data_IF_422699473132
#
_entry.id   IF_422699473132
#
_cell.length_a   1.000
_cell.length_b   1.000
_cell.length_c   1.000
_cell.angle_alpha   90.00
_cell.angle_beta   90.00
_cell.angle_gamma   90.00
#
_symmetry.space_group_name_H-M   'P 1'
#
loop_
_entity.id
_entity.type
_entity.pdbx_description
1 polymer ?
#
# COMPACT_ATOMS: atom_id res chain seq x y z
N UNK A 1 13.84 79.28 20.38
CA UNK A 1 15.18 78.12 20.03
C UNK A 1 15.05 76.65 20.91
N UNK A 2 14.17 76.22 21.52
CA UNK A 2 13.61 74.93 21.83
C UNK A 2 12.62 73.76 21.29
N UNK A 3 12.82 74.32 19.40
CA UNK A 3 12.39 73.31 18.81
C UNK A 3 12.63 72.38 17.87
N UNK A 4 14.08 73.05 17.86
CA UNK A 4 15.07 72.39 16.77
C UNK A 4 15.84 70.86 17.23
N UNK A 5 16.07 70.51 18.58
CA UNK A 5 16.32 69.99 19.06
C UNK A 5 15.41 68.58 19.46
N UNK A 6 14.15 68.98 19.08
CA UNK A 6 12.87 67.78 19.64
C UNK A 6 13.00 66.75 18.29
N UNK A 7 13.38 67.74 17.45
CA UNK A 7 13.39 66.99 15.97
C UNK A 7 14.17 65.99 15.36
N UNK A 8 15.32 66.01 15.81
CA UNK A 8 16.11 65.41 16.04
C UNK A 8 16.30 63.96 16.74
N UNK A 9 15.46 63.60 17.73
CA UNK A 9 15.67 62.67 18.19
C UNK A 9 14.65 61.59 18.25
N UNK A 10 13.46 62.30 17.66
CA UNK A 10 12.28 61.35 16.91
C UNK A 10 12.73 60.94 15.83
N UNK A 11 13.61 61.05 14.92
CA UNK A 11 13.73 60.65 13.57
C UNK A 11 14.59 59.20 13.86
N UNK A 12 15.76 59.00 14.23
CA UNK A 12 16.57 57.98 15.08
C UNK A 12 15.34 56.92 15.50
N UNK A 13 14.63 57.40 16.57
CA UNK A 13 13.22 56.37 16.67
C UNK A 13 12.54 55.82 15.97
N UNK A 14 11.89 56.83 15.11
CA UNK A 14 11.24 55.78 14.23
C UNK A 14 11.54 55.53 13.11
N UNK A 15 13.26 55.29 12.59
CA UNK A 15 13.21 54.70 11.65
C UNK A 15 14.02 52.88 12.55
N UNK A 16 14.65 53.25 13.93
CA UNK A 16 14.44 51.45 14.51
C UNK A 16 13.37 51.47 14.60
N UNK A 17 12.15 51.95 15.35
CA UNK A 17 10.48 51.38 15.25
C UNK A 17 10.55 50.66 13.59
N UNK A 18 10.79 51.09 12.48
CA UNK A 18 10.42 50.64 11.34
C UNK A 18 11.45 48.98 10.90
N UNK A 19 12.48 49.59 11.59
CA UNK A 19 13.33 48.11 11.51
C UNK A 19 13.40 46.87 12.31
N UNK A 20 12.87 47.55 13.34
CA UNK A 20 12.10 46.13 14.25
C UNK A 20 10.75 45.33 13.58
N UNK A 21 9.69 46.19 12.85
CA UNK A 21 8.87 45.36 11.96
C UNK A 21 9.12 44.84 10.90
N UNK A 22 10.20 45.21 10.57
CA UNK A 22 11.13 44.26 9.58
C UNK A 22 11.47 42.74 9.78
N UNK A 23 11.80 42.55 11.21
CA UNK A 23 11.82 41.56 11.28
C UNK A 23 11.00 40.23 11.88
N UNK A 24 9.57 40.93 11.20
CA UNK A 24 8.08 40.00 11.21
C UNK A 24 8.86 38.41 10.51
N UNK A 25 9.08 37.43 11.23
CA UNK A 25 9.75 36.05 10.95
C UNK A 25 9.11 36.18 9.61
N UNK A 26 9.57 35.74 8.60
CA UNK A 26 8.84 35.06 7.62
C UNK A 26 9.10 33.64 8.28
N UNK A 27 7.94 33.20 9.01
CA UNK A 27 7.65 31.68 10.01
C UNK A 27 7.92 30.80 8.40
N UNK A 28 8.38 29.62 8.54
CA UNK A 28 8.66 29.09 6.95
C UNK A 28 7.70 28.06 7.27
N UNK A 29 6.79 27.96 6.56
CA UNK A 29 5.46 27.00 6.24
C UNK A 29 6.13 25.83 6.53
N UNK A 30 5.87 24.97 7.47
CA UNK A 30 6.35 23.68 7.69
C UNK A 30 5.91 22.83 6.41
N UNK A 31 6.48 22.15 6.22
CA UNK A 31 6.16 21.26 5.06
C UNK A 31 6.45 19.76 5.03
N UNK A 32 6.16 18.66 4.95
CA UNK A 32 6.25 17.25 4.53
C UNK A 32 6.40 17.29 3.22
N UNK A 33 7.11 16.45 2.67
CA UNK A 33 7.22 15.85 0.95
C UNK A 33 6.97 14.26 1.40
N UNK A 34 5.57 13.87 0.93
CA UNK A 34 5.39 12.48 0.33
C UNK A 34 5.35 11.97 -0.67
N UNK A 35 6.22 10.45 -1.02
CA UNK A 35 5.64 10.02 -1.82
C UNK A 35 4.93 8.93 -1.47
N UNK A 36 3.88 8.35 -2.76
CA UNK A 36 2.84 7.62 -2.25
C UNK A 36 2.60 6.67 -3.32
N UNK A 37 2.42 5.64 -3.89
CA UNK A 37 2.20 4.11 -4.35
C UNK A 37 0.34 3.79 -4.20
N UNK A 38 0.09 4.55 -3.44
CA UNK A 38 -1.87 4.31 -2.77
C UNK A 38 -2.47 5.27 -3.63
N UNK A 39 -3.56 4.30 -4.39
CA UNK A 39 -4.67 5.73 -5.27
C UNK A 39 -4.64 6.82 -4.56
N UNK A 40 -4.57 7.54 -5.72
CA UNK A 40 -4.45 8.77 -5.24
C UNK A 40 -5.99 9.98 -4.81
N UNK A 41 -7.50 9.09 -5.35
CA UNK A 41 -8.16 9.17 -4.47
C UNK A 41 -8.56 8.37 -2.94
N UNK A 42 -8.03 7.74 -2.60
CA UNK A 42 -7.88 7.22 -1.63
C UNK A 42 -7.03 7.90 -0.34
N UNK A 43 -5.61 8.12 -1.08
CA UNK A 43 -4.66 8.70 -0.18
C UNK A 43 -4.92 9.91 -0.34
N UNK A 44 -5.03 10.96 -0.95
CA UNK A 44 -5.62 12.29 -0.96
C UNK A 44 -5.70 12.94 -0.14
N UNK A 45 -7.39 12.35 0.33
CA UNK A 45 -8.58 13.17 1.45
C UNK A 45 -7.85 13.17 2.74
N UNK A 46 -6.74 11.84 2.65
CA UNK A 46 -6.54 11.63 4.01
C UNK A 46 -5.49 12.74 4.42
N UNK A 47 -4.03 13.19 3.19
CA UNK A 47 -3.56 13.92 3.76
C UNK A 47 -3.83 15.31 3.59
N UNK A 48 -5.20 15.73 2.81
CA UNK A 48 -5.74 16.83 3.25
C UNK A 48 -5.75 17.08 4.57
N UNK A 49 -6.63 16.20 5.33
CA UNK A 49 -7.10 16.28 6.52
C UNK A 49 -6.50 16.42 7.41
N UNK A 50 -5.16 15.79 7.61
CA UNK A 50 -3.28 15.96 7.81
C UNK A 50 -3.05 17.25 8.29
N UNK A 51 -3.23 17.87 6.48
CA UNK A 51 -2.92 19.50 6.34
C UNK A 51 -3.49 20.30 7.46
N UNK A 52 -4.84 20.06 7.38
CA UNK A 52 -6.39 20.89 7.59
C UNK A 52 -6.60 20.72 9.54
N UNK A 53 -5.80 19.37 10.05
CA UNK A 53 -5.23 19.40 11.33
C UNK A 53 -4.51 19.84 11.61
N UNK A 54 -2.89 20.21 11.25
CA UNK A 54 -1.78 20.22 11.73
C UNK A 54 -1.46 21.45 11.35
N UNK A 55 -1.75 22.06 10.46
CA UNK A 55 -0.94 23.09 9.19
C UNK A 55 -0.22 23.12 8.32
N UNK A 56 0.82 21.77 8.69
CA UNK A 56 1.74 21.26 7.89
C UNK A 56 1.09 21.00 6.67
N UNK A 57 1.76 21.95 5.66
CA UNK A 57 1.72 21.40 4.16
C UNK A 57 2.13 20.40 3.68
N UNK A 58 1.31 19.44 2.76
CA UNK A 58 1.62 18.12 2.19
C UNK A 58 1.83 18.48 0.83
N UNK A 59 3.25 18.15 0.23
CA UNK A 59 3.81 18.02 -1.13
C UNK A 59 3.74 16.50 -1.08
N UNK A 60 2.67 15.94 -2.17
CA UNK A 60 2.40 14.66 -2.25
C UNK A 60 3.14 14.65 -3.95
N UNK A 61 3.47 12.92 -4.14
CA UNK A 61 4.00 12.40 -5.40
C UNK A 61 3.56 11.63 -5.63
N UNK A 62 2.74 10.92 -6.54
CA UNK A 62 2.10 9.74 -6.54
C UNK A 62 2.30 9.54 -7.84
N UNK A 63 2.42 7.82 -7.55
CA UNK A 63 3.03 6.77 -8.78
C UNK A 63 1.81 6.87 -9.58
N UNK A 64 2.04 6.43 -11.00
CA UNK A 64 0.89 6.65 -12.22
C UNK A 64 0.80 4.66 -12.29
N UNK A 65 -0.10 4.46 -12.56
CA UNK A 65 -0.83 3.23 -13.29
C UNK A 65 0.19 2.31 -13.66
N UNK A 66 0.73 2.80 -15.03
CA UNK A 66 2.03 2.04 -15.74
C UNK A 66 2.85 2.20 -15.07
N UNK A 67 3.72 2.87 -14.17
CA UNK A 67 4.91 2.57 -13.46
C UNK A 67 4.72 2.37 -11.92
N UNK A 68 3.29 2.13 -11.60
CA UNK A 68 2.97 1.57 -9.88
C UNK A 68 3.65 0.57 -9.12
N UNK A 69 4.44 1.48 -8.43
CA UNK A 69 5.31 0.71 -7.26
C UNK A 69 6.48 0.66 -7.41
N UNK A 70 7.25 1.08 -9.01
CA UNK A 70 8.85 1.10 -9.55
C UNK A 70 8.85 2.11 -9.43
N UNK A 71 8.18 3.27 -10.14
CA UNK A 71 9.03 4.79 -10.80
C UNK A 71 9.19 5.42 -9.57
N UNK A 72 8.78 5.30 -8.41
CA UNK A 72 9.00 5.84 -6.99
C UNK A 72 9.94 5.52 -6.58
N UNK A 73 9.87 4.00 -6.14
CA UNK A 73 11.12 3.25 -5.57
C UNK A 73 12.54 3.40 -6.40
N UNK A 74 12.29 3.54 -7.38
CA UNK A 74 13.44 3.86 -8.54
C UNK A 74 14.24 5.23 -8.26
N UNK A 75 13.26 6.26 -8.03
CA UNK A 75 13.26 7.53 -7.60
C UNK A 75 14.12 7.62 -5.98
N UNK A 76 13.40 6.85 -5.04
CA UNK A 76 13.87 7.07 -3.79
C UNK A 76 15.29 6.44 -3.62
N UNK A 77 15.75 5.70 -4.99
CA UNK A 77 16.68 4.86 -4.61
C UNK A 77 18.04 6.00 -5.28
N UNK A 78 17.63 6.55 -6.34
CA UNK A 78 18.57 7.35 -7.14
C UNK A 78 18.51 9.11 -6.07
N UNK A 79 17.28 9.13 -5.40
CA UNK A 79 17.73 10.32 -4.42
C UNK A 79 18.62 10.08 -3.15
N UNK A 80 19.13 8.47 -2.98
CA UNK A 80 19.55 8.61 -1.66
C UNK A 80 20.35 9.45 -0.97
N UNK A 81 21.20 10.21 -1.61
CA UNK A 81 22.22 10.86 -1.66
C UNK A 81 21.63 12.54 -1.00
N UNK A 82 20.74 12.70 -1.81
CA UNK A 82 20.24 14.21 -1.56
C UNK A 82 18.78 13.71 -1.71
N UNK A 83 17.98 13.37 -0.60
CA UNK A 83 16.39 13.13 -0.53
C UNK A 83 15.81 14.03 -0.45
N UNK A 84 14.91 14.06 -1.33
CA UNK A 84 13.66 15.32 -1.69
C UNK A 84 12.26 14.63 -1.39
N UNK A 85 12.30 13.07 -0.28
CA UNK A 85 10.72 12.94 0.44
C UNK A 85 11.27 12.56 1.59
N UNK A 86 10.16 13.11 2.49
CA UNK A 86 9.97 12.62 4.00
C UNK A 86 9.50 11.52 4.62
N UNK A 87 8.37 11.27 3.88
CA UNK A 87 7.77 10.17 4.35
C UNK A 87 7.62 9.03 2.49
N UNK A 88 7.37 7.73 2.96
CA UNK A 88 7.50 6.72 2.22
C UNK A 88 5.81 6.30 2.66
N UNK A 89 4.82 6.49 1.27
CA UNK A 89 3.58 5.50 1.78
C UNK A 89 3.25 4.78 0.63
N UNK A 90 3.32 3.16 1.10
CA UNK A 90 3.41 2.23 -0.28
C UNK A 90 2.18 1.49 0.27
N UNK A 91 1.62 1.12 -0.88
CA UNK A 91 0.65 0.14 -1.01
C UNK A 91 0.91 -1.66 -0.20
N UNK A 92 2.75 -1.79 -0.33
CA UNK A 92 2.63 -3.07 0.39
C UNK A 92 4.29 -2.63 1.18
N UNK A 93 4.34 -3.48 2.06
CA UNK A 93 5.89 -3.33 2.56
C UNK A 93 7.17 -3.78 2.07
N UNK A 94 7.11 -4.99 0.86
CA UNK A 94 8.10 -5.08 -0.31
C UNK A 94 8.70 -3.95 -0.36
N UNK A 95 8.49 -2.63 -1.36
CA UNK A 95 9.48 -1.98 -1.86
C UNK A 95 9.81 -1.19 -0.56
N UNK A 96 9.21 -0.99 0.81
CA UNK A 96 9.99 -0.57 2.01
C UNK A 96 11.20 -1.43 2.65
N UNK A 97 11.11 -2.55 2.54
CA UNK A 97 12.03 -3.11 2.47
C UNK A 97 13.38 -3.49 1.98
N UNK A 98 12.88 -3.40 0.64
CA UNK A 98 13.88 -2.62 -0.59
C UNK A 98 14.18 -1.52 0.18
N UNK A 99 13.89 -0.50 -0.29
CA UNK A 99 13.95 0.70 0.41
C UNK A 99 15.21 0.31 1.80
N UNK A 100 14.92 -0.34 2.59
CA UNK A 100 15.65 -0.46 4.13
C UNK A 100 16.69 -1.39 4.05
N UNK A 101 16.96 -2.35 2.83
CA UNK A 101 17.99 -2.75 2.50
C UNK A 101 19.09 -1.86 1.70
N UNK A 102 18.54 -0.95 1.26
CA UNK A 102 19.17 0.17 0.65
C UNK A 102 19.96 1.52 1.30
N UNK A 103 19.50 1.08 2.82
CA UNK A 103 19.99 2.30 3.55
C UNK A 103 19.36 3.77 3.20
N UNK A 104 17.77 3.77 3.32
CA UNK A 104 17.52 4.69 2.29
C UNK A 104 16.02 5.00 3.35
N UNK A 105 15.64 4.45 4.51
CA UNK A 105 14.71 4.42 5.54
C UNK A 105 15.52 4.42 7.01
N UNK A 106 14.86 5.17 8.03
CA UNK A 106 15.32 5.56 9.36
C UNK A 106 14.17 4.74 10.10
N UNK A 107 14.65 4.57 11.18
CA UNK A 107 13.89 3.79 12.37
C UNK A 107 13.01 4.74 12.95
N UNK A 108 11.79 4.41 13.05
CA UNK A 108 11.10 5.61 13.73
C UNK A 108 9.93 4.85 14.66
N UNK A 109 9.84 4.76 15.97
CA UNK A 109 9.10 4.21 16.82
C UNK A 109 7.92 5.25 17.30
N UNK A 110 6.76 5.02 16.45
CA UNK A 110 5.48 5.62 16.93
C UNK A 110 4.94 5.15 17.81
N UNK A 111 4.05 6.18 18.62
CA UNK A 111 3.43 5.49 19.92
C UNK A 111 2.52 4.56 19.08
N UNK A 112 2.02 4.88 18.14
CA UNK A 112 0.40 3.87 17.59
C UNK A 112 1.34 2.24 17.54
N UNK A 113 2.47 2.25 16.97
CA UNK A 113 3.39 0.79 17.07
C UNK A 113 2.98 -0.05 17.80
N UNK A 114 2.48 0.05 18.62
CA UNK A 114 2.24 -0.83 19.98
C UNK A 114 1.37 -1.28 19.88
N UNK A 115 0.08 -0.86 19.02
CA UNK A 115 -1.46 -1.08 18.78
C UNK A 115 -1.43 -2.29 17.35
N UNK A 116 -0.11 -2.46 16.67
CA UNK A 116 -0.17 -3.13 14.89
C UNK A 116 0.79 -4.19 15.78
N UNK A 117 -0.17 -5.45 15.40
CA UNK A 117 0.94 -6.32 15.48
C UNK A 117 2.23 -6.98 14.53
N UNK A 118 3.19 -7.66 15.60
CA UNK A 118 4.54 -7.52 15.38
C UNK A 118 4.83 -7.81 14.01
N UNK A 119 3.80 -8.68 13.24
CA UNK A 119 3.80 -9.48 12.11
C UNK A 119 3.29 -8.59 11.18
N UNK A 120 2.89 -7.77 11.32
CA UNK A 120 2.70 -6.22 10.16
C UNK A 120 3.69 -5.11 10.64
N UNK A 121 4.69 -5.13 10.72
CA UNK A 121 5.81 -4.24 11.30
C UNK A 121 7.03 -4.32 11.06
N UNK A 122 7.89 -4.24 10.45
CA UNK A 122 9.41 -4.84 10.46
C UNK A 122 10.43 -4.27 12.10
N UNK A 123 10.78 -5.47 12.11
CA UNK A 123 11.28 -5.19 13.67
C UNK A 123 12.53 -3.94 14.66
N UNK A 124 12.67 -3.61 13.31
CA UNK A 124 13.54 -2.00 13.83
C UNK A 124 12.48 -1.21 13.25
N UNK A 125 11.68 -1.06 12.82
CA UNK A 125 10.41 0.02 12.48
C UNK A 125 10.88 0.89 11.74
N UNK A 126 11.55 -0.09 10.83
CA UNK A 126 12.07 0.88 9.28
C UNK A 126 10.86 0.86 8.30
N UNK A 127 9.78 0.03 8.77
CA UNK A 127 8.40 0.62 8.24
C UNK A 127 7.82 -0.08 8.86
N UNK A 128 6.27 0.50 9.66
CA UNK A 128 5.21 -0.11 10.18
C UNK A 128 3.81 -0.06 8.93
N UNK A 129 3.12 -1.54 9.32
CA UNK A 129 1.82 -1.23 8.66
C UNK A 129 0.77 -0.97 8.94
N UNK A 130 0.20 -0.61 8.28
CA UNK A 130 -1.27 -0.02 8.60
C UNK A 130 -2.76 0.01 7.56
N UNK A 131 -3.78 -0.21 7.96
CA UNK A 131 -4.81 -0.58 7.40
C UNK A 131 -4.42 -1.64 6.00
N UNK A 132 -4.96 -2.89 6.07
CA UNK A 132 -4.98 -3.92 5.25
C UNK A 132 -6.08 -4.27 4.04
N UNK A 133 -5.49 -4.79 3.06
CA UNK A 133 -6.35 -6.15 2.42
C UNK A 133 -5.99 -7.11 1.99
N UNK A 134 -6.90 -7.77 1.64
CA UNK A 134 -6.22 -9.53 1.49
C UNK A 134 -6.44 -9.82 -0.28
N UNK A 135 -5.85 -10.68 -0.30
CA UNK A 135 -5.96 -11.65 -2.02
C UNK A 135 -7.34 -12.11 -1.64
N UNK A 136 -8.28 -11.93 -2.53
CA UNK A 136 -9.41 -12.89 -2.59
C UNK A 136 -9.81 -12.98 -4.07
N UNK A 137 -10.66 -14.45 -4.31
CA UNK A 137 -11.24 -14.89 -5.24
C UNK A 137 -12.53 -14.37 -5.76
N UNK A 138 -12.45 -13.68 -6.71
CA UNK A 138 -13.98 -12.78 -7.06
C UNK A 138 -14.76 -13.83 -8.15
N UNK A 139 -15.62 -14.18 -7.81
CA UNK A 139 -16.43 -14.82 -8.82
C UNK A 139 -17.86 -14.08 -9.49
N UNK A 140 -18.36 -14.71 -10.93
CA UNK A 140 -19.42 -14.54 -11.09
C UNK A 140 -20.78 -15.29 -10.81
N UNK A 141 -21.39 -15.08 -9.94
CA UNK A 141 -22.28 -16.26 -9.31
C UNK A 141 -23.66 -17.14 -10.43
N UNK A 142 -23.61 -16.55 -11.74
CA UNK A 142 -24.14 -16.82 -12.80
C UNK A 142 -23.81 -18.03 -13.66
N UNK A 143 -22.01 -18.06 -13.48
CA UNK A 143 -21.33 -18.94 -14.07
C UNK A 143 -20.48 -19.74 -12.95
N UNK A 144 -20.38 -19.68 -12.10
CA UNK A 144 -19.93 -21.02 -11.16
C UNK A 144 -20.74 -20.49 -9.61
N UNK A 145 -21.19 -22.28 -9.49
CA UNK A 145 -21.58 -21.80 -8.11
C UNK A 145 -21.01 -21.75 -6.78
N UNK A 146 -21.20 -21.24 -5.49
CA UNK A 146 -19.90 -21.13 -4.11
C UNK A 146 -19.45 -22.54 -4.25
N UNK A 147 -20.04 -23.65 -3.92
CA UNK A 147 -19.92 -25.11 -3.72
C UNK A 147 -18.80 -25.31 -4.81
N UNK A 148 -18.78 -25.15 -5.97
CA UNK A 148 -18.02 -24.87 -7.26
C UNK A 148 -16.32 -24.55 -6.97
N UNK A 149 -16.28 -23.12 -6.39
CA UNK A 149 -15.28 -22.74 -6.33
C UNK A 149 -13.58 -23.65 -5.91
N UNK A 150 -12.49 -23.38 -6.58
CA UNK A 150 -11.50 -23.38 -5.62
C UNK A 150 -11.94 -23.39 -4.10
N UNK A 151 -10.71 -24.11 -3.37
CA UNK A 151 -10.91 -23.62 -1.82
C UNK A 151 -9.64 -22.97 -1.62
N UNK A 152 -8.52 -23.08 -2.35
CA UNK A 152 -7.20 -22.64 -2.08
C UNK A 152 -6.78 -22.27 -3.68
N UNK A 153 -5.52 -21.04 -3.69
CA UNK A 153 -4.73 -20.79 -4.71
C UNK A 153 -4.64 -21.80 -5.31
N UNK A 154 -3.69 -23.03 -5.40
CA UNK A 154 -3.24 -24.17 -6.14
C UNK A 154 -4.39 -25.23 -6.57
N UNK A 155 -5.36 -24.69 -5.99
CA UNK A 155 -6.86 -25.72 -6.67
C UNK A 155 -6.91 -25.25 -8.15
N UNK A 156 -6.54 -23.88 -8.97
CA UNK A 156 -6.61 -23.45 -10.14
C UNK A 156 -5.93 -23.96 -11.55
N UNK A 157 -4.81 -25.29 -10.55
CA UNK A 157 -4.58 -26.30 -12.03
C UNK A 157 -5.17 -26.90 -11.84
N UNK A 158 -6.47 -27.19 -11.36
CA UNK A 158 -7.24 -28.44 -11.77
C UNK A 158 -8.42 -28.14 -12.99
N UNK A 159 -8.25 -29.20 -13.67
CA UNK A 159 -9.10 -29.29 -14.85
C UNK A 159 -10.23 -29.00 -14.85
N UNK A 160 -11.30 -28.79 -14.37
CA UNK A 160 -12.40 -28.28 -14.00
C UNK A 160 -12.68 -26.67 -14.00
N UNK A 161 -11.49 -26.23 -13.84
CA UNK A 161 -11.28 -24.58 -13.98
C UNK A 161 -10.75 -24.20 -15.29
N UNK A 162 -10.18 -25.37 -16.25
CA UNK A 162 -9.46 -24.58 -17.44
C UNK A 162 -9.76 -23.42 -18.73
N UNK A 163 -9.38 -22.77 -18.45
CA UNK A 163 -9.92 -21.41 -19.55
C UNK A 163 -11.27 -20.44 -18.95
N UNK A 164 -10.93 -20.52 -17.82
CA UNK A 164 -12.18 -19.75 -17.05
C UNK A 164 -11.97 -18.58 -15.58
N UNK A 165 -10.71 -18.64 -15.57
CA UNK A 165 -10.60 -17.41 -14.65
C UNK A 165 -9.03 -16.66 -15.17
N UNK A 166 -8.54 -15.44 -14.23
CA UNK A 166 -7.77 -14.40 -14.10
C UNK A 166 -6.75 -14.45 -13.33
N UNK A 167 -5.50 -13.94 -13.55
CA UNK A 167 -4.75 -13.38 -12.41
C UNK A 167 -4.17 -12.17 -13.25
N UNK A 168 -3.89 -11.00 -12.74
CA UNK A 168 -3.63 -10.15 -12.83
C UNK A 168 -1.84 -10.22 -13.27
N UNK A 169 -1.40 -9.61 -14.02
CA UNK A 169 0.17 -9.32 -14.15
C UNK A 169 1.20 -9.86 -13.37
N UNK A 170 1.48 -11.20 -13.29
CA UNK A 170 2.41 -11.18 -11.86
C UNK A 170 3.36 -10.93 -11.68
N UNK A 171 4.03 -9.61 -12.93
CA UNK A 171 5.14 -8.87 -12.89
C UNK A 171 5.22 -7.36 -11.88
N UNK A 172 3.38 -6.95 -11.70
CA UNK A 172 3.13 -5.91 -10.94
C UNK A 172 2.51 -6.21 -9.82
N UNK A 173 2.66 -5.29 -9.14
CA UNK A 173 1.13 -5.00 -7.90
C UNK A 173 1.33 -6.36 -6.89
N UNK A 174 0.14 -6.64 -6.48
CA UNK A 174 -0.05 -7.36 -5.09
C UNK A 174 0.11 -8.78 -6.00
N UNK A 175 -0.03 -9.14 -7.05
CA UNK A 175 0.00 -10.33 -7.64
C UNK A 175 1.46 -10.89 -7.83
N UNK A 176 2.35 -10.06 -7.83
CA UNK A 176 3.42 -10.40 -8.05
C UNK A 176 4.41 -10.73 -6.42
N UNK A 177 3.86 -9.92 -5.61
CA UNK A 177 4.05 -10.07 -4.19
C UNK A 177 3.45 -11.59 -3.64
N UNK A 178 2.23 -11.95 -3.97
CA UNK A 178 1.86 -13.08 -3.82
C UNK A 178 2.26 -14.46 -4.63
N UNK A 179 2.58 -14.36 -5.73
CA UNK A 179 3.70 -15.30 -5.96
C UNK A 179 4.92 -15.51 -5.51
N UNK A 180 5.88 -14.52 -4.64
CA UNK A 180 6.66 -14.43 -4.21
C UNK A 180 6.85 -15.22 -3.09
N UNK A 181 5.45 -14.82 -2.23
CA UNK A 181 5.26 -15.09 -1.52
C UNK A 181 4.42 -17.31 -1.27
N UNK A 182 4.15 -17.56 -2.26
CA UNK A 182 3.81 -18.55 -2.35
C UNK A 182 5.38 -19.32 -2.93
N UNK A 183 5.94 -18.86 -3.57
CA UNK A 183 7.57 -19.18 -3.40
C UNK A 183 8.11 -19.43 -2.16
N UNK A 184 8.13 -18.16 -1.31
CA UNK A 184 8.39 -18.67 -0.05
C UNK A 184 8.13 -19.74 0.74
N UNK A 185 7.01 -19.89 0.74
CA UNK A 185 6.15 -21.33 1.32
C UNK A 185 6.30 -22.39 0.69
N UNK A 186 6.63 -22.63 -0.83
CA UNK A 186 6.22 -24.21 -0.95
C UNK A 186 7.99 -24.11 -1.93
N UNK A 187 8.46 -23.65 -1.60
CA UNK A 187 10.05 -23.40 -2.30
C UNK A 187 9.88 -23.06 -4.30
N UNK A 188 10.80 -23.25 -4.87
CA UNK A 188 11.28 -22.48 -6.02
C UNK A 188 10.53 -24.10 -7.03
N UNK A 189 10.89 -25.43 -6.78
CA UNK A 189 9.95 -26.60 -8.02
C UNK A 189 8.51 -26.51 -7.77
N UNK A 190 7.99 -26.20 -6.43
CA UNK A 190 6.83 -26.58 -6.61
C UNK A 190 6.01 -25.38 -7.21
N UNK A 191 6.59 -24.12 -6.75
CA UNK A 191 5.80 -23.08 -7.09
C UNK A 191 6.25 -22.52 -8.70
N UNK A 192 7.34 -23.38 -9.55
CA UNK A 192 6.93 -23.24 -10.98
C UNK A 192 6.06 -24.31 -11.54
N UNK A 193 5.81 -25.63 -10.69
CA UNK A 193 5.22 -26.17 -11.17
C UNK A 193 3.32 -25.87 -11.19
N UNK A 194 3.26 -25.00 -9.96
CA UNK A 194 2.18 -24.69 -9.86
C UNK A 194 1.65 -23.48 -11.37
N UNK A 195 3.25 -22.68 -11.17
CA UNK A 195 2.80 -22.07 -12.17
C UNK A 195 2.71 -22.40 -13.69
N UNK A 196 3.04 -23.02 -13.91
CA UNK A 196 3.10 -24.48 -15.03
C UNK A 196 1.92 -24.82 -15.55
N UNK A 197 1.48 -25.31 -13.97
CA UNK A 197 0.00 -25.76 -14.21
C UNK A 197 -1.44 -24.72 -14.55
N UNK A 198 -0.85 -23.57 -14.16
CA UNK A 198 -1.95 -22.29 -14.43
C UNK A 198 -1.68 -22.84 -16.28
N UNK A 199 -0.46 -22.27 -16.51
CA UNK A 199 -0.74 -21.88 -17.87
C UNK A 199 -1.44 -23.15 -19.14
N UNK A 200 -1.09 -24.65 -18.18
CA UNK A 200 -1.73 -25.64 -18.80
C UNK A 200 -3.05 -25.43 -18.92
N UNK A 201 -4.04 -24.82 -17.99
CA UNK A 201 -5.01 -24.69 -17.70
C UNK A 201 -5.38 -23.46 -17.84
N UNK A 202 -4.93 -22.81 -19.15
CA UNK A 202 -5.14 -21.46 -19.99
C UNK A 202 -5.67 -20.43 -19.11
N UNK A 203 -4.68 -20.05 -18.27
CA UNK A 203 -5.39 -19.03 -17.27
C UNK A 203 -4.96 -17.51 -18.09
N UNK A 204 -6.11 -16.80 -17.91
CA UNK A 204 -5.77 -15.39 -18.36
C UNK A 204 -4.95 -14.38 -17.71
N UNK A 205 -3.96 -13.95 -18.39
CA UNK A 205 -3.09 -12.38 -18.20
C UNK A 205 -4.00 -11.74 -18.16
N UNK A 206 -4.28 -11.02 -17.23
CA UNK A 206 -5.10 -9.74 -17.13
C UNK A 206 -3.96 -8.22 -16.82
N UNK A 207 -4.22 -7.00 -17.49
CA UNK A 207 -3.21 -6.04 -17.29
C UNK A 207 -3.11 -6.01 -15.53
N UNK A 208 -4.38 -6.36 -14.94
CA UNK A 208 -4.20 -5.45 -13.81
C UNK A 208 -5.05 -6.27 -12.84
N UNK A 209 -5.60 -5.93 -11.65
CA UNK A 209 -6.59 -6.64 -10.96
C UNK A 209 -8.13 -5.89 -10.99
N UNK A 210 -7.96 -4.59 -11.38
CA UNK A 210 -8.88 -4.01 -11.91
C UNK A 210 -9.78 -4.82 -13.01
N UNK A 211 -8.80 -4.71 -14.31
CA UNK A 211 -9.08 -5.80 -15.43
C UNK A 211 -9.91 -6.91 -14.88
N UNK A 212 -8.72 -7.91 -13.81
CA UNK A 212 -9.53 -9.28 -13.31
C UNK A 212 -11.37 -8.94 -12.89
N UNK A 213 -11.35 -8.00 -12.41
CA UNK A 213 -12.42 -7.35 -11.39
C UNK A 213 -13.69 -7.35 -12.92
N UNK A 214 -12.93 -6.37 -13.66
CA UNK A 214 -14.41 -6.13 -14.79
C UNK A 214 -14.64 -7.14 -15.89
N UNK A 215 -13.48 -8.27 -15.91
CA UNK A 215 -13.59 -9.57 -16.73
C UNK A 215 -15.01 -10.74 -16.25
N UNK A 216 -14.62 -10.60 -14.94
CA UNK A 216 -15.32 -11.56 -14.14
C UNK A 216 -17.00 -10.73 -13.95
N UNK A 217 -16.76 -9.51 -13.89
CA UNK A 217 -18.26 -8.86 -13.69
C UNK A 217 -19.02 -8.75 -15.37
N UNK A 218 -18.20 -8.95 -15.94
CA UNK A 218 -18.84 -8.91 -17.49
C UNK A 218 -19.10 -10.19 -18.03
N UNK A 219 -18.89 -11.43 -16.75
CA UNK A 219 -19.40 -12.89 -17.20
C UNK A 219 -17.98 -13.57 -18.53
N UNK A 220 -17.23 -12.49 -18.64
CA UNK A 220 -16.23 -13.18 -19.47
C UNK A 220 -15.00 -14.40 -18.62
N UNK A 221 -15.61 -14.64 -17.85
CA UNK A 221 -14.68 -15.42 -16.83
C UNK A 221 -15.56 -16.00 -15.84
N UNK A 222 -15.35 -17.13 -15.20
CA UNK A 222 -16.36 -17.37 -14.08
C UNK A 222 -15.64 -16.40 -12.44
N UNK A 223 -14.55 -16.79 -12.67
CA UNK A 223 -13.60 -16.25 -11.22
C UNK A 223 -12.28 -15.55 -12.04
N UNK A 224 -11.70 -14.86 -10.86
CA UNK A 224 -10.46 -14.41 -10.29
C UNK A 224 -9.47 -14.37 -9.36
N UNK A 225 -8.40 -13.58 -9.26
CA UNK A 225 -7.72 -13.65 -8.47
C UNK A 225 -7.40 -11.73 -8.30
N UNK A 226 -8.18 -11.35 -7.14
CA UNK A 226 -8.23 -9.63 -7.14
C UNK A 226 -7.72 -9.63 -5.62
N UNK A 227 -7.77 -8.31 -5.13
CA UNK A 227 -7.76 -7.56 -3.91
C UNK A 227 -9.11 -7.47 -3.38
N UNK A 228 -9.42 -7.20 -1.98
CA UNK A 228 -10.56 -6.71 -1.32
C UNK A 228 -11.41 -5.83 -1.44
N UNK A 229 -10.45 -4.74 -2.05
CA UNK A 229 -10.95 -3.51 -2.43
C UNK A 229 -12.09 -3.29 -3.51
N UNK A 230 -11.45 -4.49 -5.30
CA UNK A 230 -11.56 -4.68 -5.99
C UNK A 230 -12.82 -5.06 -5.76
N UNK A 231 -12.87 -6.24 -5.20
CA UNK A 231 -14.38 -7.13 -5.08
C UNK A 231 -15.03 -6.63 -4.04
N UNK A 232 -14.99 -5.45 -3.39
CA UNK A 232 -15.87 -4.60 -2.34
C UNK A 232 -16.44 -3.90 -3.86
N UNK A 233 -15.68 -2.63 -4.61
CA UNK A 233 -16.30 -1.93 -5.53
C UNK A 233 -17.22 -3.44 -6.78
N UNK A 234 -16.81 -4.22 -6.78
CA UNK A 234 -17.25 -4.98 -7.82
C UNK A 234 -18.99 -5.88 -7.24
N UNK A 235 -18.97 -5.94 -5.83
CA UNK A 235 -20.56 -5.81 -5.28
C UNK A 235 -21.32 -5.05 -5.07
N UNK A 236 -20.62 -3.71 -4.77
CA UNK A 236 -21.57 -2.41 -4.91
C UNK A 236 -22.09 -2.17 -6.06
N UNK A 237 -21.27 -2.54 -7.45
CA UNK A 237 -21.82 -2.43 -8.78
C UNK A 237 -22.56 -3.39 -9.29
N UNK A 238 -22.48 -4.71 -8.97
CA UNK A 238 -23.64 -6.02 -9.10
C UNK A 238 -23.64 -6.84 -8.54
N UNK A 239 -24.77 -7.31 -8.03
CA UNK A 239 -25.56 -8.52 -7.14
C UNK A 239 -24.85 -9.55 -8.13
N UNK A 240 -24.50 -10.07 -9.44
CA UNK A 240 -24.19 -11.15 -9.83
C UNK A 240 -22.67 -11.41 -9.27
N UNK A 241 -22.05 -10.88 -8.91
CA UNK A 241 -20.50 -11.17 -8.45
C UNK A 241 -20.70 -11.19 -6.86
N UNK A 242 -19.71 -12.01 -6.14
CA UNK A 242 -18.94 -12.30 -5.08
C UNK A 242 -17.86 -12.77 -4.66
N UNK A 243 -17.76 -12.52 -3.64
CA UNK A 243 -15.69 -13.05 -3.71
C UNK A 243 -15.78 -14.02 -2.17
N UNK A 244 -14.32 -14.28 -2.24
CA UNK A 244 -14.15 -15.20 -0.97
C UNK A 244 -12.58 -15.50 -0.34
N UNK A 245 -12.07 -15.77 0.63
CA UNK A 245 -11.18 -15.75 1.10
C UNK A 245 -10.30 -17.43 0.52
N UNK A 246 -9.36 -17.35 -0.27
CA UNK A 246 -9.03 -18.62 -0.29
C UNK A 246 -8.24 -19.45 1.03
N UNK A 247 -8.11 -20.55 1.44
CA UNK A 247 -6.99 -21.22 1.75
C UNK A 247 -7.10 -21.37 3.39
N UNK A 248 -8.68 -21.14 3.63
CA UNK A 248 -9.34 -20.87 4.85
C UNK A 248 -9.73 -22.63 5.95
N UNK A 249 -9.45 -23.86 4.94
CA UNK A 249 -9.54 -24.66 5.60
C UNK A 249 -8.30 -24.86 6.67
N UNK A 250 -8.46 -26.03 7.09
CA UNK A 250 -7.46 -27.05 7.63
C UNK A 250 -6.43 -27.21 6.97
N UNK A 251 -4.99 -26.97 7.22
CA UNK A 251 -4.14 -27.49 5.82
C UNK A 251 -4.05 -26.30 4.92
N UNK A 252 -4.89 -25.29 4.89
CA UNK A 252 -4.60 -24.13 3.85
C UNK A 252 -3.68 -23.47 3.89
N UNK A 253 -3.49 -22.62 2.97
CA UNK A 253 -1.99 -21.63 2.92
C UNK A 253 -2.37 -20.77 4.05
N UNK A 254 -3.68 -19.88 3.73
CA UNK A 254 -4.35 -18.79 4.37
C UNK A 254 -4.65 -17.49 3.18
N UNK A 255 -5.37 -16.49 3.31
CA UNK A 255 -5.07 -15.94 2.26
C UNK A 255 -3.83 -14.80 2.93
N UNK A 256 -2.85 -14.11 1.59
CA UNK A 256 -2.44 -13.43 1.79
C UNK A 256 -2.72 -11.80 2.55
N UNK A 257 -2.52 -11.51 2.95
CA UNK A 257 -2.65 -9.96 3.41
C UNK A 257 -1.54 -9.09 3.69
N UNK A 258 -1.94 -7.97 2.83
CA UNK A 258 -1.20 -6.99 2.01
C UNK A 258 -1.67 -5.59 3.09
N UNK A 259 -0.76 -5.05 4.29
CA UNK A 259 -0.96 -3.60 4.93
C UNK A 259 -0.25 -2.45 3.86
N UNK A 260 -0.92 -1.69 4.05
CA UNK A 260 -0.20 -0.58 3.72
C UNK A 260 1.42 -0.72 4.51
N UNK A 261 2.17 0.25 3.81
CA UNK A 261 3.13 0.39 4.80
C UNK A 261 3.92 1.94 4.49
N UNK A 262 4.12 2.62 5.89
CA UNK A 262 4.60 3.74 5.36
C UNK A 262 6.31 3.74 6.44
N UNK A 263 6.97 4.36 5.68
CA UNK A 263 8.61 4.67 6.37
C UNK A 263 8.95 6.25 6.44
N UNK A 264 10.05 6.59 7.60
CA UNK A 264 10.45 7.35 7.49
C UNK A 264 11.86 7.49 6.41
N UNK A 265 11.93 8.13 5.69
CA UNK A 265 12.95 8.28 4.84
C UNK A 265 14.20 9.21 5.68
N UNK A 266 15.18 8.34 5.48
CA UNK A 266 16.63 8.82 6.52
C UNK A 266 17.26 10.35 5.73
N UNK A 267 17.65 10.80 6.81
CA UNK A 267 18.16 12.65 6.36
C UNK A 267 17.55 13.58 5.55
N UNK A 268 16.19 12.96 5.63
CA UNK A 268 15.07 13.90 4.81
C UNK A 268 15.50 15.09 5.54
N UNK A 269 14.65 16.39 5.00
CA UNK A 269 15.11 17.79 5.18
C UNK A 269 14.10 17.70 6.26
N UNK A 270 12.61 17.38 6.38
CA UNK A 270 11.22 17.86 7.20
C UNK A 270 11.54 16.75 8.38
N UNK A 271 12.28 15.84 8.71
CA UNK A 271 12.11 14.71 9.41
C UNK A 271 11.03 15.34 10.96
N UNK A 272 11.01 15.71 11.55
CA UNK A 272 10.08 16.66 12.51
C UNK A 272 8.45 16.45 11.89
N UNK A 273 8.52 16.97 10.92
CA UNK A 273 7.20 16.85 10.17
C UNK A 273 6.60 15.47 9.56
N UNK A 274 7.42 14.48 9.21
CA UNK A 274 7.52 13.17 8.65
C UNK A 274 6.28 12.20 9.98
N UNK A 275 7.58 12.64 11.10
CA UNK A 275 6.96 11.85 12.46
C UNK A 275 5.63 12.24 12.87
N UNK A 276 4.92 13.62 12.52
CA UNK A 276 4.12 13.76 13.09
C UNK A 276 2.82 12.98 11.68
N UNK A 277 3.58 13.30 10.51
CA UNK A 277 2.46 12.60 9.65
C UNK A 277 2.92 11.09 10.01
N UNK A 278 3.54 10.66 10.19
CA UNK A 278 3.24 8.78 10.17
C UNK A 278 2.65 8.57 11.24
N UNK A 279 2.85 9.48 12.47
CA UNK A 279 1.87 9.17 13.91
C UNK A 279 0.25 9.26 13.61
N UNK A 280 -0.25 10.10 12.17
CA UNK A 280 -1.85 10.34 11.45
C UNK A 280 -1.80 9.32 11.08
N UNK A 281 -1.22 8.81 10.30
CA UNK A 281 -1.44 7.61 9.58
C UNK A 281 -1.48 6.59 10.31
N UNK A 282 -0.49 6.48 11.14
CA UNK A 282 -1.28 4.83 12.00
C UNK A 282 -2.07 5.03 12.82
N UNK A 283 -2.45 6.25 12.64
CA UNK A 283 -3.71 6.32 13.50
C UNK A 283 -5.30 5.78 13.39
N UNK A 284 -6.27 5.50 14.26
CA UNK A 284 -7.35 4.68 13.95
C UNK A 284 -8.52 5.59 13.48
N UNK A 285 -8.43 6.93 13.46
CA UNK A 285 -9.09 7.44 12.46
C UNK A 285 -8.73 6.99 11.06
N UNK A 286 -7.34 7.29 10.42
CA UNK A 286 -7.30 6.84 9.32
C UNK A 286 -7.47 5.73 8.86
N UNK A 287 -7.06 4.47 9.67
CA UNK A 287 -7.78 3.03 9.34
C UNK A 287 -9.27 3.04 8.96
N UNK A 288 -9.99 3.91 10.23
CA UNK A 288 -11.62 4.16 9.58
C UNK A 288 -11.65 4.51 8.73
N UNK A 289 -11.18 6.02 7.56
CA UNK A 289 -11.35 6.36 6.39
C UNK A 289 -10.91 5.89 5.65
N UNK A 290 -9.99 4.58 5.61
CA UNK A 290 -9.41 3.72 4.93
C UNK A 290 -10.39 2.51 4.66
N UNK A 291 -11.29 2.48 5.77
CA UNK A 291 -11.97 1.00 5.77
C UNK A 291 -13.32 1.49 4.87
N UNK A 292 -13.82 3.00 5.05
CA UNK A 292 -14.84 3.50 4.20
C UNK A 292 -14.84 3.39 2.96
N UNK A 293 -13.49 4.45 2.73
CA UNK A 293 -13.35 4.85 0.83
C UNK A 293 -12.97 3.46 0.20
N UNK A 294 -12.16 2.50 0.61
CA UNK A 294 -11.71 1.42 -0.21
C UNK A 294 -11.76 0.10 0.47
N UNK A 295 -12.32 -0.41 1.48
CA UNK A 295 -12.97 -1.32 2.43
C UNK A 295 -11.28 -2.14 2.91
N UNK A 296 -10.79 -1.26 3.30
CA UNK A 296 -9.35 -1.91 3.72
C UNK A 296 -10.16 -2.28 4.99
N UNK A 297 -9.01 -3.64 6.04
CA UNK A 297 -8.87 -3.81 7.07
C UNK A 297 -7.84 -3.25 7.93
N UNK A 298 -8.45 -2.89 9.10
CA UNK A 298 -7.78 -1.98 10.42
C UNK A 298 -7.02 -3.34 10.99
N UNK A 299 -5.85 -2.73 11.05
CA UNK A 299 -5.18 -3.61 11.66
C UNK A 299 -4.69 -3.38 13.35
N UNK A 300 -5.35 -1.95 13.70
CA UNK A 300 -5.67 -1.47 14.98
C UNK A 300 -6.82 -2.47 15.34
N UNK A 301 -7.07 -2.88 16.89
CA UNK A 301 -8.16 -3.56 17.34
C UNK A 301 -9.10 -1.90 17.78
N UNK A 302 -10.47 -2.29 17.31
CA UNK A 302 -11.71 -1.82 17.94
C UNK A 302 -11.39 -0.49 16.97
N UNK A 303 -11.35 -0.27 15.58
CA UNK A 303 -11.96 0.57 15.18
C UNK A 303 -13.06 0.24 14.42
N UNK A 304 -13.81 0.85 14.05
CA UNK A 304 -15.17 0.93 13.56
C UNK A 304 -15.12 1.16 12.34
N UNK A 305 -15.14 0.03 11.24
CA UNK A 305 -16.05 -0.38 10.00
C UNK A 305 -16.95 -0.52 9.38
N UNK A 306 -17.20 -0.28 8.36
CA UNK A 306 -18.81 -0.58 7.54
C UNK A 306 -19.02 -2.18 8.19
N UNK A 307 -20.20 -2.69 7.91
CA UNK A 307 -20.48 -4.46 8.17
C UNK A 307 -19.60 -4.87 6.93
N UNK A 308 -19.89 -4.38 5.88
CA UNK A 308 -19.39 -5.27 4.76
C UNK A 308 -17.57 -5.21 4.75
N UNK A 309 -17.20 -4.36 5.57
CA UNK A 309 -15.63 -4.78 6.05
C UNK A 309 -15.50 -6.22 6.59
N UNK A 310 -14.38 -6.91 6.00
CA UNK A 310 -14.45 -7.88 6.99
C UNK A 310 -13.32 -7.87 8.06
N UNK A 311 -13.56 -8.66 9.23
CA UNK A 311 -12.76 -8.36 10.28
C UNK A 311 -11.53 -9.15 9.79
N UNK A 312 -9.96 -8.50 9.93
CA UNK A 312 -8.63 -9.37 9.71
C UNK A 312 -8.64 -10.42 10.44
N UNK A 313 -9.09 -10.49 11.69
CA UNK A 313 -9.11 -11.32 13.16
C UNK A 313 -9.98 -12.71 12.89
N UNK A 314 -10.90 -12.89 11.83
CA UNK A 314 -11.65 -13.37 10.96
C UNK A 314 -10.92 -14.74 10.24
N UNK A 315 -10.10 -14.04 9.83
CA UNK A 315 -8.94 -14.02 7.97
C UNK A 315 -7.90 -15.62 8.64
N UNK A 316 -7.71 -16.49 8.19
CA UNK A 316 -6.88 -16.96 8.19
C UNK A 316 -5.88 -16.44 7.71
N UNK A 317 -4.67 -16.12 7.89
CA UNK A 317 -3.77 -15.55 7.63
C UNK A 317 -2.64 -16.35 6.97
N UNK A 318 -2.03 -16.19 5.58
CA UNK A 318 -0.90 -16.33 5.04
C UNK A 318 0.47 -16.20 5.75
N UNK A 319 1.34 -17.03 6.51
CA UNK A 319 1.65 -16.63 7.16
C UNK A 319 3.57 -16.37 6.53
N UNK A 320 3.65 -15.43 6.18
CA UNK A 320 4.82 -14.89 5.45
C UNK A 320 5.82 -13.76 6.15
N UNK A 321 7.46 -14.26 5.66
CA UNK A 321 8.25 -13.45 6.26
C UNK A 321 8.51 -12.47 4.91
N UNK A 322 8.25 -11.06 5.17
CA UNK A 322 8.52 -10.30 4.68
C UNK A 322 10.30 -10.09 4.09
N UNK A 323 11.15 -10.27 4.58
CA UNK A 323 12.54 -10.29 4.37
C UNK A 323 12.48 -11.38 3.15
N UNK A 324 12.55 -12.85 3.68
CA UNK A 324 12.74 -13.83 3.09
C UNK A 324 11.83 -14.04 1.51
N UNK A 325 10.36 -13.72 1.28
CA UNK A 325 9.83 -12.77 0.09
C UNK A 325 10.29 -11.62 -0.43
N UNK A 326 11.35 -10.39 -0.38
CA UNK A 326 11.62 -9.64 -0.73
C UNK A 326 12.84 -10.16 -1.95
N UNK A 327 13.75 -10.67 -0.93
CA UNK A 327 15.20 -11.82 -1.46
C UNK A 327 14.36 -12.93 -2.71
N UNK A 328 13.29 -13.75 -2.82
CA UNK A 328 12.62 -14.60 -3.62
C UNK A 328 12.17 -13.72 -4.40
N UNK A 329 11.75 -12.02 -4.30
CA UNK A 329 11.09 -11.77 -5.90
C UNK A 329 12.15 -11.26 -6.46
N UNK A 330 13.34 -10.75 -6.16
CA UNK A 330 14.72 -10.76 -6.85
C UNK A 330 15.13 -11.90 -7.92
N UNK A 331 14.89 -13.02 -6.79
CA UNK A 331 15.52 -14.18 -7.55
C UNK A 331 14.74 -15.02 -8.78
N UNK A 332 13.57 -14.50 -8.82
CA UNK A 332 12.36 -15.02 -9.73
C UNK A 332 12.32 -14.43 -10.71
N UNK A 333 12.40 -12.78 -10.23
CA UNK A 333 12.23 -12.33 -11.38
C UNK A 333 12.44 -12.51 -13.34
N UNK A 334 13.31 -12.56 -13.25
CA UNK A 334 14.28 -13.37 -15.20
C UNK A 334 13.31 -14.12 -15.15
N UNK A 335 12.98 -15.49 -14.64
CA UNK A 335 12.55 -16.84 -14.70
C UNK A 335 10.82 -15.86 -15.26
N UNK A 336 10.10 -15.33 -14.06
CA UNK A 336 8.73 -15.21 -13.95
C UNK A 336 8.60 -14.07 -15.17
N UNK A 337 9.35 -13.15 -15.45
CA UNK A 337 9.43 -12.37 -17.07
C UNK A 337 8.54 -13.10 -18.54
N UNK A 338 9.99 -14.52 -17.98
CA UNK A 338 9.98 -15.34 -19.74
C UNK A 338 8.69 -16.10 -19.47
N UNK A 339 8.74 -16.86 -18.63
CA UNK A 339 6.78 -17.34 -18.15
C UNK A 339 5.76 -16.34 -18.69
N UNK A 340 5.56 -14.85 -18.24
CA UNK A 340 4.85 -14.46 -18.78
C UNK A 340 4.64 -13.70 -20.18
N UNK A 341 5.72 -14.08 -20.80
CA UNK A 341 6.14 -13.71 -22.46
C UNK A 341 5.74 -14.82 -23.22
N UNK A 342 5.77 -16.10 -22.49
CA UNK A 342 5.55 -17.39 -23.18
C UNK A 342 4.37 -17.77 -23.06
N UNK A 343 3.34 -17.15 -21.93
CA UNK A 343 1.76 -17.42 -21.92
C UNK A 343 0.81 -16.76 -22.76
#
# INVERSE_FOLDING_TARGET
>A
MKVKNAIKIIFPLTIIALFTLLFTSCEHQKEVVVYCTVDQVFSEPILKDFEKETGIKVKAVYDTEETKSTGVLNRLIAEKNNPQCDVFWSGDPLRNNILKENGITTSYHSAATEQIPDYFREKDNHWIGFSARARVLIYNKKLISADSLPQGVLDFVLPKYKGRFAIANPLFGTTTFHIAAIYGLLGDSASKAWLNGLKVNKVVIATSNGDVKKRVMKGQLAFGLTDTDDAFEAKKESDDVDYIFLDQQEGGLGSLIIPNAVSAIAKSPNSAEAKLLIDYLLSKQTEAELAISCAQMPLIKGVVTPKEVPSLYQIKPMKVDYDHITTKLEAIQGWLKKWVEEN
#
